data_IF_093578050676
#
_entry.id   IF_093578050676
#
_cell.length_a   1.000
_cell.length_b   1.000
_cell.length_c   1.000
_cell.angle_alpha   90.00
_cell.angle_beta   90.00
_cell.angle_gamma   90.00
#
_symmetry.space_group_name_H-M   'P 1'
#
loop_
_entity.id
_entity.type
_entity.pdbx_description
1 polymer ?
#
# COMPACT_ATOMS: atom_id res chain seq x y z
N UNK A 1 15.44 -14.46 -10.60
CA UNK A 1 15.83 -13.95 -9.78
C UNK A 1 14.36 -14.25 -9.13
N UNK A 2 13.99 -14.52 -7.93
CA UNK A 2 12.40 -14.29 -7.54
C UNK A 2 12.97 -13.24 -6.19
N UNK A 3 12.57 -12.06 -6.00
CA UNK A 3 12.44 -11.30 -5.07
C UNK A 3 11.00 -11.29 -4.75
N UNK A 4 11.22 -11.30 -2.90
CA UNK A 4 9.67 -11.21 -2.66
C UNK A 4 9.75 -10.22 -1.28
N UNK A 5 9.29 -9.31 -1.03
CA UNK A 5 9.40 -8.34 -0.16
C UNK A 5 7.70 -8.46 0.78
N UNK A 6 8.10 -8.47 2.25
CA UNK A 6 7.03 -8.12 3.16
C UNK A 6 7.03 -7.42 4.42
N UNK A 7 5.95 -6.51 4.54
CA UNK A 7 5.82 -6.21 5.36
C UNK A 7 4.16 -5.61 5.60
N UNK A 8 4.18 -5.10 7.01
CA UNK A 8 2.78 -4.34 7.95
C UNK A 8 2.60 -2.82 7.84
N UNK A 9 1.93 -2.57 7.73
CA UNK A 9 1.09 -0.90 7.64
C UNK A 9 2.46 0.03 7.30
N UNK A 10 2.91 0.63 7.32
CA UNK A 10 3.83 1.77 6.92
C UNK A 10 5.04 0.99 5.90
N UNK A 11 5.16 -0.18 6.63
CA UNK A 11 6.21 -0.72 5.83
C UNK A 11 5.86 -1.66 4.55
N UNK A 12 4.46 -1.49 4.57
CA UNK A 12 3.65 -2.23 3.16
C UNK A 12 3.81 -1.12 2.38
N UNK A 13 3.48 0.28 2.45
CA UNK A 13 3.89 1.21 1.42
C UNK A 13 5.40 0.94 0.71
N UNK A 14 6.26 1.04 1.57
CA UNK A 14 8.06 0.82 0.75
C UNK A 14 7.51 -0.74 0.40
N UNK A 15 7.38 -1.67 0.75
CA UNK A 15 7.05 -3.23 0.34
C UNK A 15 6.80 -2.64 -1.33
N UNK A 16 5.15 -2.30 -1.33
CA UNK A 16 4.78 -2.21 -3.26
C UNK A 16 5.62 -1.21 -3.96
N UNK A 17 6.06 0.38 -3.21
CA UNK A 17 6.96 0.43 -3.93
C UNK A 17 8.03 0.26 -4.62
N UNK A 18 9.04 -0.51 -3.76
CA UNK A 18 10.18 -1.26 -4.06
C UNK A 18 9.71 -2.80 -5.27
N UNK A 19 8.70 -3.64 -5.00
CA UNK A 19 8.12 -4.37 -5.80
C UNK A 19 7.64 -3.53 -6.74
N UNK A 20 7.33 -2.63 -7.23
CA UNK A 20 6.93 -1.91 -8.53
C UNK A 20 8.14 -1.32 -9.17
N UNK A 21 9.32 -1.23 -8.56
CA UNK A 21 10.50 -0.58 -8.94
C UNK A 21 11.25 -2.04 -9.66
N UNK A 22 10.67 -3.37 -8.90
CA UNK A 22 11.67 -4.76 -8.89
C UNK A 22 10.36 -5.68 -9.92
N UNK A 23 10.80 -5.58 -11.09
CA UNK A 23 9.95 -6.06 -12.13
C UNK A 23 9.52 -7.84 -11.80
N UNK A 24 9.02 -8.29 -11.79
CA UNK A 24 9.04 -9.65 -11.52
C UNK A 24 8.59 -10.07 -10.20
N UNK A 25 8.83 -9.24 -9.21
CA UNK A 25 8.89 -9.68 -7.53
C UNK A 25 7.36 -9.83 -6.97
N UNK A 26 7.39 -10.50 -5.63
CA UNK A 26 6.11 -10.61 -5.27
C UNK A 26 5.91 -9.97 -4.23
N UNK A 27 4.97 -9.50 -3.64
CA UNK A 27 4.51 -8.33 -2.27
C UNK A 27 3.75 -8.80 -1.51
N UNK A 28 3.84 -9.66 -0.30
CA UNK A 28 2.71 -9.66 0.52
C UNK A 28 2.57 -8.31 1.87
N UNK A 29 1.51 -8.22 1.99
CA UNK A 29 1.78 -6.95 3.34
C UNK A 29 0.24 -7.47 3.82
N UNK A 30 0.07 -6.56 4.92
CA UNK A 30 -1.11 -6.54 6.09
C UNK A 30 -1.30 -4.93 6.31
N UNK A 31 -2.34 -4.56 6.27
CA UNK A 31 -3.05 -3.30 7.04
C UNK A 31 -2.23 -2.37 6.18
N UNK A 32 -1.88 -2.47 5.01
CA UNK A 32 -0.73 -1.55 4.89
C UNK A 32 -1.31 -0.02 4.18
N UNK A 33 -0.42 0.73 5.09
CA UNK A 33 -0.98 2.17 4.28
C UNK A 33 -0.58 2.93 3.35
N UNK A 34 -1.06 2.34 2.26
CA UNK A 34 -0.79 2.50 0.40
C UNK A 34 -1.03 4.13 0.13
N UNK A 35 -1.66 4.43 0.36
CA UNK A 35 -2.04 6.20 0.09
C UNK A 35 -1.65 7.19 1.57
N UNK A 36 -0.37 7.83 1.26
CA UNK A 36 -0.14 8.71 2.35
C UNK A 36 -1.10 9.79 2.52
N UNK A 37 -1.80 10.25 1.32
CA UNK A 37 -2.40 11.59 1.57
C UNK A 37 -3.56 11.20 2.50
N UNK A 38 -3.72 9.66 2.80
CA UNK A 38 -5.16 9.17 3.54
C UNK A 38 -4.59 8.89 5.24
N UNK A 39 -3.32 9.31 4.77
CA UNK A 39 -2.93 8.67 6.29
C UNK A 39 -2.82 9.68 7.09
N UNK A 40 -3.13 9.92 8.64
CA UNK A 40 -3.35 10.89 10.03
C UNK A 40 -2.53 11.96 10.04
N UNK A 41 -0.86 11.24 9.74
CA UNK A 41 0.19 11.94 9.73
C UNK A 41 0.60 12.77 8.68
N UNK A 42 -0.60 13.07 7.11
CA UNK A 42 0.03 13.30 6.35
C UNK A 42 0.52 14.78 6.13
N UNK A 43 -0.15 15.97 7.32
CA UNK A 43 0.29 16.93 7.30
C UNK A 43 1.45 17.49 7.76
N UNK A 44 1.70 16.79 8.95
CA UNK A 44 3.08 16.82 9.79
C UNK A 44 4.44 16.13 8.36
N UNK A 45 4.13 14.95 8.42
CA UNK A 45 4.63 14.60 7.27
C UNK A 45 5.56 15.53 5.48
N UNK A 46 4.20 15.83 5.39
CA UNK A 46 4.39 17.21 3.92
C UNK A 46 5.04 18.58 4.61
N UNK A 47 5.01 18.93 5.76
CA UNK A 47 6.10 19.99 6.24
C UNK A 47 7.55 20.02 6.38
N UNK A 48 7.44 18.43 7.33
CA UNK A 48 8.84 18.38 7.74
C UNK A 48 9.74 17.46 6.31
N UNK A 49 9.02 17.11 5.20
CA UNK A 49 9.75 15.98 4.28
C UNK A 49 9.85 17.47 3.10
N UNK A 50 8.62 18.01 2.79
CA UNK A 50 8.66 18.63 1.84
C UNK A 50 8.18 20.45 1.96
N UNK A 51 8.70 21.23 3.80
CA UNK A 51 8.75 22.80 3.78
C UNK A 51 7.14 23.06 3.33
N UNK A 52 6.09 22.23 3.48
CA UNK A 52 4.75 23.22 2.82
C UNK A 52 4.91 23.20 1.70
N UNK A 53 5.53 22.92 0.68
CA UNK A 53 5.55 22.79 -0.96
C UNK A 53 5.12 22.12 -1.90
N UNK A 54 3.39 22.09 -1.23
CA UNK A 54 2.37 21.04 -1.64
C UNK A 54 2.33 21.23 -3.22
N UNK A 55 2.58 22.28 -4.05
CA UNK A 55 2.25 22.11 -5.67
C UNK A 55 3.52 21.85 -6.42
N UNK A 56 4.50 21.32 -6.08
CA UNK A 56 5.62 20.99 -6.29
C UNK A 56 5.43 19.78 -5.58
N UNK A 57 5.05 18.84 -4.98
CA UNK A 57 4.49 17.85 -4.47
C UNK A 57 3.59 16.59 -5.28
N UNK A 58 2.36 17.44 -5.47
CA UNK A 58 1.59 17.28 -6.57
C UNK A 58 1.77 16.77 -7.67
N UNK A 59 2.55 17.54 -8.45
CA UNK A 59 2.64 17.81 -9.59
C UNK A 59 4.60 16.87 -10.36
N UNK A 60 4.84 16.57 -9.24
CA UNK A 60 6.08 16.00 -9.22
C UNK A 60 6.47 15.13 -8.53
N UNK A 61 5.84 14.75 -7.41
CA UNK A 61 6.54 13.51 -6.18
C UNK A 61 5.06 13.05 -6.06
N UNK A 62 4.11 12.80 -7.11
CA UNK A 62 2.93 12.35 -6.27
C UNK A 62 3.25 10.79 -5.97
N UNK A 63 3.88 10.41 -7.11
CA UNK A 63 4.49 8.85 -7.05
C UNK A 63 5.10 8.27 -5.73
N UNK A 64 5.72 9.03 -4.96
CA UNK A 64 6.23 9.03 -3.44
C UNK A 64 5.15 9.08 -2.21
N UNK A 65 3.90 9.17 -2.45
CA UNK A 65 2.57 9.56 -1.98
C UNK A 65 1.67 8.56 -2.11
N UNK A 66 1.79 7.98 -3.25
CA UNK A 66 0.73 6.96 -3.42
C UNK A 66 0.87 5.53 -4.70
N UNK A 67 0.78 4.65 -3.66
CA UNK A 67 1.30 3.22 -4.93
C UNK A 67 0.54 3.23 -6.27
N UNK A 68 -0.56 3.73 -6.13
CA UNK A 68 -1.69 4.14 -7.54
C UNK A 68 -0.55 4.94 -8.51
N UNK A 69 0.11 6.18 -7.63
CA UNK A 69 0.60 7.22 -8.84
C UNK A 69 1.99 6.32 -9.06
N UNK A 70 2.58 5.36 -8.66
CA UNK A 70 3.78 4.84 -8.82
C UNK A 70 3.54 3.86 -9.63
N UNK A 71 2.18 2.83 -10.14
CA UNK A 71 1.68 2.09 -10.50
C UNK A 71 1.69 2.85 -12.12
N UNK A 72 0.93 3.71 -12.13
CA UNK A 72 1.26 4.40 -12.77
C UNK A 72 2.00 5.34 -13.75
N UNK A 73 3.08 6.01 -12.63
CA UNK A 73 4.89 6.11 -13.57
C UNK A 73 5.45 4.87 -14.10
N UNK A 74 5.37 3.92 -13.44
CA UNK A 74 6.06 2.45 -13.89
C UNK A 74 5.23 1.88 -15.01
N UNK A 75 4.18 1.89 -15.31
CA UNK A 75 2.86 1.56 -16.02
C UNK A 75 3.13 0.01 -15.68
N UNK A 76 3.24 -0.60 -14.13
CA UNK A 76 3.45 -1.97 -13.86
C UNK A 76 2.71 -1.51 -12.72
N UNK A 77 2.13 -2.85 -12.23
CA UNK A 77 1.51 -3.05 -10.89
C UNK A 77 2.84 -4.76 -10.20
N UNK A 78 2.77 -4.93 -9.88
CA UNK A 78 4.23 -6.46 -9.02
C UNK A 78 2.75 -6.69 -8.73
N UNK A 79 3.09 -8.22 -8.39
CA UNK A 79 2.12 -9.39 -7.80
C UNK A 79 2.10 -8.81 -6.45
N UNK A 80 0.55 -8.70 -5.68
CA UNK A 80 0.73 -8.26 -4.13
C UNK A 80 -0.52 -9.41 -4.16
N UNK A 81 -0.15 -9.79 -2.60
CA UNK A 81 -0.98 -10.16 -1.65
C UNK A 81 -1.30 -9.52 -0.51
N UNK A 82 -2.27 -8.83 -0.43
CA UNK A 82 -2.82 -7.95 0.29
C UNK A 82 -3.92 -8.22 1.02
N UNK A 83 -3.53 -9.08 2.78
CA UNK A 83 -4.03 -9.00 3.61
C UNK A 83 -4.55 -7.39 4.31
N UNK A 84 -6.39 -7.34 4.70
CA UNK A 84 -6.99 -6.33 5.19
C UNK A 84 -7.77 -7.04 6.41
N UNK A 85 -7.53 -6.60 7.21
CA UNK A 85 -8.62 -6.41 8.06
C UNK A 85 -9.93 -5.83 8.53
N UNK A 86 -10.94 -6.73 8.43
CA UNK A 86 -12.14 -5.67 8.50
C UNK A 86 -12.36 -5.31 10.16
N UNK A 87 -11.69 -5.91 10.92
CA UNK A 87 -11.89 -4.99 12.31
C UNK A 87 -10.97 -3.69 12.24
N UNK A 88 -10.70 -3.01 11.49
CA UNK A 88 -9.60 -1.99 11.26
C UNK A 88 -10.56 -0.90 9.99
N UNK A 89 -11.06 -0.23 10.36
CA UNK A 89 -12.14 0.52 10.07
C UNK A 89 -11.73 1.03 8.81
N UNK A 90 -10.54 2.03 9.78
CA UNK A 90 -9.71 3.08 9.19
C UNK A 90 -9.29 1.88 7.89
N UNK A 91 -8.45 1.35 7.77
CA UNK A 91 -7.30 0.88 7.12
C UNK A 91 -8.48 0.12 5.75
N UNK A 92 -9.54 -0.33 6.16
CA UNK A 92 -10.54 -0.53 5.13
C UNK A 92 -11.34 0.22 4.37
N UNK A 93 -11.63 1.91 4.65
CA UNK A 93 -12.16 2.60 3.97
C UNK A 93 -10.89 3.64 3.68
N UNK A 94 -9.92 3.58 4.38
CA UNK A 94 -8.91 4.57 3.70
C UNK A 94 -8.13 4.22 3.15
N UNK A 95 -7.69 3.18 2.62
CA UNK A 95 -6.20 2.17 2.05
C UNK A 95 -6.87 1.25 1.25
N UNK A 96 -7.60 0.10 2.00
CA UNK A 96 -8.02 -0.66 0.90
C UNK A 96 -9.11 -0.74 -0.23
N UNK A 97 -9.69 -0.08 0.06
CA UNK A 97 -11.46 0.34 -0.86
C UNK A 97 -10.99 1.65 -1.96
N UNK A 98 -10.04 2.10 -1.29
CA UNK A 98 -9.38 3.09 -2.35
C UNK A 98 -8.39 2.40 -3.61
N UNK A 99 -7.41 1.42 -2.73
CA UNK A 99 -6.73 0.77 -3.42
C UNK A 99 -7.42 -0.17 -4.95
N UNK A 100 -8.37 -0.78 -4.33
CA UNK A 100 -9.22 -1.13 -5.34
C UNK A 100 -10.01 -0.31 -6.28
N UNK A 101 -10.46 1.15 -6.04
CA UNK A 101 -10.92 1.85 -6.65
C UNK A 101 -9.81 2.66 -7.77
N UNK A 102 -8.80 2.46 -6.94
CA UNK A 102 -7.52 2.77 -8.22
C UNK A 102 -7.18 2.30 -9.35
N UNK A 103 -7.03 0.75 -8.67
CA UNK A 103 -6.45 -0.41 -9.55
C UNK A 103 -7.50 -0.35 -10.72
N UNK A 104 -9.27 -0.49 -10.66
CA UNK A 104 -10.19 -0.59 -11.92
C UNK A 104 -9.93 0.40 -12.48
N UNK A 105 -9.42 1.64 -12.29
CA UNK A 105 -9.09 3.25 -13.01
C UNK A 105 -7.89 2.86 -13.71
N UNK A 106 -7.34 2.19 -13.72
CA UNK A 106 -5.75 1.81 -14.64
C UNK A 106 -5.96 1.51 -15.76
N UNK A 107 -6.00 1.89 -16.82
CA UNK A 107 -6.03 1.73 -18.38
C UNK A 107 -4.81 0.16 -19.16
N UNK A 108 -4.03 -0.06 -17.78
CA UNK A 108 -2.92 -1.34 -18.07
C UNK A 108 -3.01 -2.07 -16.69
N UNK A 109 -3.45 -3.40 -17.53
CA UNK A 109 -3.18 -4.41 -16.43
C UNK A 109 -2.11 -5.31 -16.84
N UNK A 110 -1.46 -5.35 -16.73
CA UNK A 110 -0.40 -6.26 -16.89
C UNK A 110 -0.72 -7.57 -16.49
N UNK A 111 0.14 -8.86 -16.74
CA UNK A 111 -0.39 -10.00 -16.08
C UNK A 111 0.05 -10.35 -15.10
N UNK A 112 -0.29 -9.63 -13.98
CA UNK A 112 0.48 -9.44 -13.04
C UNK A 112 -1.35 -10.02 -11.39
N UNK A 113 -1.13 -10.55 -10.74
CA UNK A 113 -2.19 -10.63 -9.98
C UNK A 113 -2.36 -9.83 -8.57
N UNK A 114 -3.07 -8.92 -8.22
CA UNK A 114 -3.68 -8.67 -6.75
C UNK A 114 -4.40 -9.00 -6.39
N UNK A 115 -4.15 -10.30 -5.22
CA UNK A 115 -5.30 -10.81 -4.27
C UNK A 115 -5.24 -9.68 -3.07
N UNK A 116 -6.44 -9.71 -2.91
CA UNK A 116 -7.19 -8.99 -1.42
C UNK A 116 -7.84 -9.97 -0.47
N UNK A 117 -6.96 -10.44 0.46
CA UNK A 117 -7.41 -11.23 1.44
C UNK A 117 -7.92 -10.50 2.55
N UNK A 118 -9.36 -10.37 2.48
CA UNK A 118 -10.18 -10.01 4.02
C UNK A 118 -10.25 -11.08 5.00
N UNK A 119 -10.05 -10.34 6.44
CA UNK A 119 -9.96 -11.31 7.52
C UNK A 119 -10.53 -10.66 8.65
N UNK A 120 -10.97 -11.13 10.05
CA UNK A 120 -11.45 -10.60 10.82
C UNK A 120 -10.53 -11.01 12.03
N UNK A 121 -10.34 -9.93 12.63
CA UNK A 121 -9.56 -9.70 14.37
C UNK A 121 -9.95 -8.88 14.81
N UNK A 122 -9.77 -8.65 16.22
CA UNK A 122 -10.40 -7.86 17.53
C UNK A 122 -9.08 -6.80 17.33
N UNK A 123 -7.94 -7.38 16.82
CA UNK A 123 -6.59 -6.46 16.91
C UNK A 123 -6.69 -5.47 16.00
N UNK A 124 -7.77 -4.95 15.03
CA UNK A 124 -7.91 -3.86 14.86
C UNK A 124 -6.88 -3.58 13.29
N UNK A 125 -5.88 -2.62 13.59
CA UNK A 125 -4.79 -2.23 12.55
C UNK A 125 -3.66 -2.75 13.24
N UNK A 126 -3.81 -3.79 14.41
CA UNK A 126 -2.49 -4.67 14.54
C UNK A 126 -2.67 -5.79 13.96
N UNK A 127 -1.76 -6.55 13.02
CA UNK A 127 -1.77 -7.70 12.37
C UNK A 127 -1.66 -8.85 13.77
N UNK A 128 -2.21 -10.08 13.16
CA UNK A 128 -2.68 -11.26 14.26
C UNK A 128 -1.35 -11.59 14.79
N UNK A 129 -1.01 -11.87 16.38
CA UNK A 129 0.49 -11.83 16.66
C UNK A 129 -0.12 -13.70 16.52
N UNK A 130 1.23 -14.01 15.97
CA UNK A 130 1.24 -15.29 15.84
C UNK A 130 1.30 -16.08 16.88
N UNK A 131 1.18 -15.98 18.30
CA UNK A 131 1.23 -16.46 19.28
C UNK A 131 0.25 -17.66 19.58
N UNK A 132 -0.97 -17.29 18.38
CA UNK A 132 -1.93 -19.01 18.29
C UNK A 132 -1.46 -19.88 17.12
N UNK A 133 -0.46 -20.21 16.70
CA UNK A 133 0.01 -21.18 15.87
C UNK A 133 0.50 -22.19 16.44
N UNK A 134 1.17 -22.49 17.95
CA UNK A 134 1.61 -22.97 18.89
C UNK A 134 0.64 -23.44 19.76
N UNK A 135 -0.43 -22.83 19.92
CA UNK A 135 -1.46 -23.43 21.42
C UNK A 135 -2.26 -24.65 20.28
#
# INVERSE_FOLDING_TARGET
MRTFFFMEAQGGYTSIQLGTLIKGSQVLVNNAQIILKNFFYYSIMMDYVFKGDNDNVSSKYEYRLSALAMFKKENYIPNITYYANIGSEDDILNQCIPLIKGIINLDFLNNNNVEIVLYHSKNGHNPYILNTLYQ
#
